data_IF_034107150928
#
_entry.id   IF_034107150928
#
_cell.length_a   1.000
_cell.length_b   1.000
_cell.length_c   1.000
_cell.angle_alpha   90.00
_cell.angle_beta   90.00
_cell.angle_gamma   90.00
#
_symmetry.space_group_name_H-M   'P 1'
#
loop_
_entity.id
_entity.type
_entity.pdbx_description
1 polymer ?
#
# COMPACT_ATOMS: atom_id res chain seq x y z
N UNK A 1 10.95 13.38 12.66
CA UNK A 1 10.53 12.50 12.07
C UNK A 1 9.13 12.89 10.89
N UNK A 2 9.11 12.93 9.91
CA UNK A 2 7.63 12.92 9.23
C UNK A 2 7.30 11.74 8.54
N UNK A 3 6.08 11.81 7.90
CA UNK A 3 5.51 11.03 6.80
C UNK A 3 4.98 11.00 5.57
N UNK A 4 5.83 11.60 4.56
CA UNK A 4 4.66 11.54 3.23
C UNK A 4 4.30 10.06 2.92
N UNK A 5 2.96 9.81 2.61
CA UNK A 5 2.60 8.91 1.61
C UNK A 5 1.92 9.33 0.59
N UNK A 6 2.01 8.28 -0.65
CA UNK A 6 1.92 8.73 -1.80
C UNK A 6 0.37 7.21 -2.17
N UNK A 7 -0.72 8.18 -2.26
CA UNK A 7 -1.53 7.34 -2.80
C UNK A 7 -2.13 7.29 -4.14
N UNK A 8 -2.95 6.44 -4.72
CA UNK A 8 -4.07 6.66 -5.46
C UNK A 8 -5.25 6.33 -5.35
N UNK A 9 -6.40 6.62 -6.24
CA UNK A 9 -7.63 5.92 -5.85
C UNK A 9 -7.93 4.51 -6.80
N UNK A 10 -7.13 4.25 -7.46
CA UNK A 10 -6.68 2.96 -8.59
C UNK A 10 -4.98 3.23 -9.12
N UNK A 11 -5.15 1.56 -9.34
CA UNK A 11 -3.73 1.45 -9.90
C UNK A 11 -3.41 1.46 -11.05
N UNK A 12 -2.35 1.79 -11.66
CA UNK A 12 -1.67 2.22 -12.90
C UNK A 12 -1.76 3.58 -12.67
N UNK A 13 -1.68 4.31 -12.10
CA UNK A 13 -1.59 6.09 -12.26
C UNK A 13 -0.19 6.57 -12.14
N UNK A 14 0.75 5.70 -11.85
CA UNK A 14 1.85 5.85 -11.92
C UNK A 14 2.23 6.97 -10.14
N UNK A 15 2.22 5.85 -9.57
CA UNK A 15 2.37 6.63 -7.99
C UNK A 15 3.33 5.76 -7.61
N UNK A 16 4.25 4.44 -7.59
CA UNK A 16 5.44 3.87 -7.48
C UNK A 16 6.71 4.12 -8.32
N UNK A 17 6.19 4.70 -9.37
CA UNK A 17 7.66 5.43 -10.30
C UNK A 17 7.52 6.88 -10.25
N UNK A 18 6.72 7.46 -9.48
CA UNK A 18 6.88 9.25 -8.99
C UNK A 18 7.31 8.40 -7.30
N UNK A 19 6.95 7.70 -6.50
CA UNK A 19 7.58 7.25 -5.06
C UNK A 19 9.25 7.07 -5.56
N UNK A 20 9.41 6.50 -6.40
CA UNK A 20 10.89 5.77 -6.45
C UNK A 20 11.65 7.12 -7.26
N UNK A 21 10.74 8.14 -7.96
CA UNK A 21 11.88 9.63 -8.34
C UNK A 21 12.00 10.10 -6.99
N UNK A 22 11.29 10.25 -6.03
CA UNK A 22 10.73 10.84 -4.65
C UNK A 22 12.02 10.35 -3.64
N UNK A 23 12.44 8.81 -3.94
CA UNK A 23 13.25 8.36 -3.41
C UNK A 23 15.11 8.86 -4.10
N UNK A 24 15.29 9.22 -4.49
CA UNK A 24 16.07 9.87 -5.79
C UNK A 24 16.57 10.83 -4.79
N UNK A 25 15.44 11.74 -4.39
CA UNK A 25 15.67 13.09 -4.46
C UNK A 25 15.53 13.37 -2.79
N UNK A 26 15.16 12.76 -1.86
CA UNK A 26 15.27 13.27 -0.80
C UNK A 26 16.22 12.75 0.64
N UNK A 27 16.66 13.15 0.92
CA UNK A 27 17.79 12.91 1.88
C UNK A 27 17.13 12.42 3.28
N UNK A 28 18.31 11.86 3.86
CA UNK A 28 17.77 10.86 5.17
C UNK A 28 16.65 10.45 5.55
N UNK A 29 16.13 9.61 5.13
CA UNK A 29 14.87 9.09 4.97
C UNK A 29 15.17 6.98 5.21
N UNK A 30 13.93 6.65 5.72
CA UNK A 30 13.44 5.45 4.96
C UNK A 30 12.54 5.58 4.38
N UNK A 31 12.73 4.10 3.16
CA UNK A 31 11.54 3.81 2.27
C UNK A 31 10.45 2.52 3.00
N UNK A 32 9.23 2.77 2.82
CA UNK A 32 7.97 1.73 2.77
C UNK A 32 7.41 1.80 1.77
N UNK A 33 7.28 0.51 1.56
CA UNK A 33 6.19 0.23 0.56
C UNK A 33 5.19 -0.68 1.23
N UNK A 34 3.97 -0.20 1.10
CA UNK A 34 2.60 -0.22 2.02
C UNK A 34 1.83 -0.89 1.24
N UNK A 35 2.00 -1.21 -0.66
CA UNK A 35 1.09 -1.85 -1.20
C UNK A 35 1.01 -3.11 -1.56
N UNK A 36 1.09 -3.92 -0.17
CA UNK A 36 1.42 -4.98 -0.32
C UNK A 36 0.56 -6.19 -0.67
N UNK A 37 -0.23 -5.81 -1.75
CA UNK A 37 -1.28 -6.65 -2.30
C UNK A 37 -0.14 -6.65 -3.99
N UNK A 38 0.52 -5.37 -4.05
CA UNK A 38 0.84 -5.55 -5.52
C UNK A 38 2.15 -4.83 -5.34
N UNK A 39 2.89 -5.16 -4.60
CA UNK A 39 4.05 -4.85 -4.29
C UNK A 39 5.35 -4.48 -5.50
N UNK A 40 5.88 -3.14 -5.99
CA UNK A 40 5.89 -3.46 -6.87
C UNK A 40 7.41 -2.48 -6.57
N UNK A 41 7.44 -1.73 -5.70
CA UNK A 41 8.84 -0.40 -5.65
C UNK A 41 9.88 -1.42 -5.44
N UNK A 42 9.86 -2.71 -4.98
CA UNK A 42 11.32 -3.46 -4.54
C UNK A 42 11.72 -3.58 -6.47
N UNK A 43 11.25 -3.52 -6.77
CA UNK A 43 11.61 -4.09 -8.47
C UNK A 43 12.58 -3.16 -8.78
N UNK A 44 12.41 -1.80 -8.35
CA UNK A 44 13.20 -0.84 -8.80
C UNK A 44 14.12 -0.43 -7.87
N UNK A 45 13.50 -0.79 -6.48
CA UNK A 45 14.90 -0.43 -5.54
C UNK A 45 15.83 -1.49 -5.39
N UNK A 46 15.47 -2.57 -5.76
CA UNK A 46 16.54 -3.86 -5.77
C UNK A 46 17.43 -3.89 -4.26
N UNK A 47 16.29 -4.04 -3.36
CA UNK A 47 16.67 -4.32 -1.93
C UNK A 47 17.66 -5.52 -1.54
N UNK A 48 18.54 -5.32 -0.75
CA UNK A 48 18.98 -6.81 0.07
C UNK A 48 18.59 -6.67 1.17
N UNK A 49 17.86 -8.12 1.39
CA UNK A 49 17.14 -8.13 2.64
C UNK A 49 17.95 -8.48 3.51
N UNK A 50 17.88 -7.26 4.85
CA UNK A 50 18.68 -8.18 5.76
C UNK A 50 18.06 -8.68 6.83
N UNK A 51 16.40 -8.41 7.37
CA UNK A 51 15.64 -9.39 7.98
C UNK A 51 14.38 -9.89 7.44
N UNK A 52 13.64 -10.92 7.76
CA UNK A 52 12.50 -11.35 6.98
C UNK A 52 11.85 -12.45 8.46
N UNK A 53 10.72 -11.85 8.28
CA UNK A 53 9.91 -12.12 8.82
C UNK A 53 8.15 -12.95 8.51
N UNK A 54 7.47 -13.85 9.34
CA UNK A 54 6.60 -14.26 8.73
C UNK A 54 5.07 -13.18 9.26
N UNK A 55 3.88 -12.78 8.57
CA UNK A 55 3.21 -12.25 8.79
C UNK A 55 2.30 -13.12 9.13
N UNK A 56 1.56 -13.63 10.27
CA UNK A 56 0.63 -13.50 10.71
C UNK A 56 -0.54 -13.47 11.19
N UNK A 57 -1.64 -14.08 10.54
CA UNK A 57 -3.25 -13.14 11.20
C UNK A 57 -3.79 -14.05 10.42
N UNK A 58 -5.34 -13.87 11.21
CA UNK A 58 -6.31 -14.90 11.70
C UNK A 58 -5.91 -16.22 11.26
N UNK A 59 -7.19 -17.03 11.25
CA UNK A 59 -7.11 -18.38 11.46
C UNK A 59 -7.87 -19.42 10.65
N UNK A 60 -7.57 -20.43 10.51
CA UNK A 60 -8.19 -21.65 9.64
C UNK A 60 -8.40 -22.74 10.49
N UNK A 61 -10.08 -23.19 10.66
CA UNK A 61 -10.35 -24.48 11.15
C UNK A 61 -9.39 -25.80 10.95
N UNK A 62 -8.57 -26.38 11.44
CA UNK A 62 -8.80 -27.95 11.52
C UNK A 62 -8.96 -28.82 12.37
N UNK A 63 -10.05 -29.94 11.48
CA UNK A 63 -10.39 -31.06 12.22
C UNK A 63 -10.32 -31.98 12.12
N UNK A 64 -9.73 -32.86 13.47
CA UNK A 64 -8.93 -33.71 14.13
C UNK A 64 -9.99 -34.81 14.03
N UNK A 65 -9.65 -35.81 12.82
CA UNK A 65 -10.26 -36.75 12.39
C UNK A 65 -10.32 -37.99 13.99
N UNK A 66 -9.39 -37.99 14.33
CA UNK A 66 -9.27 -39.41 15.29
C UNK A 66 -10.03 -38.88 16.50
N UNK A 67 -10.61 -37.49 16.69
CA UNK A 67 -11.42 -36.58 17.99
C UNK A 67 -12.99 -36.39 17.45
N UNK A 68 -13.16 -36.44 15.92
CA UNK A 68 -14.42 -36.36 15.25
C UNK A 68 -15.50 -37.32 15.41
N UNK A 69 -16.62 -36.88 15.96
CA UNK A 69 -17.34 -38.48 15.93
C UNK A 69 -18.64 -37.94 14.37
N UNK A 70 -18.45 -37.07 13.81
CA UNK A 70 -18.83 -36.76 12.27
C UNK A 70 -20.46 -36.43 12.61
N UNK A 71 -20.51 -35.84 13.62
CA UNK A 71 -22.18 -35.07 14.53
C UNK A 71 -22.76 -34.04 13.36
N UNK A 72 -22.18 -33.52 12.06
CA UNK A 72 -22.38 -32.41 11.32
C UNK A 72 -22.65 -30.98 11.69
N UNK A 73 -22.60 -30.66 12.60
CA UNK A 73 -22.96 -29.63 13.26
C UNK A 73 -21.65 -28.52 13.22
N UNK A 74 -21.12 -28.84 12.78
CA UNK A 74 -19.57 -27.68 12.27
C UNK A 74 -20.00 -27.29 10.47
N UNK A 75 -20.76 -28.16 10.31
CA UNK A 75 -21.21 -28.22 8.28
C UNK A 75 -22.49 -27.43 8.58
N UNK A 76 -23.23 -27.68 9.43
CA UNK A 76 -24.67 -26.64 9.45
C UNK A 76 -24.02 -25.35 9.83
N UNK A 77 -23.45 -25.09 10.79
CA UNK A 77 -23.14 -23.90 11.24
C UNK A 77 -22.21 -22.98 9.87
N UNK A 78 -21.18 -23.42 9.15
CA UNK A 78 -20.45 -22.64 8.44
C UNK A 78 -21.27 -22.39 7.32
N UNK A 79 -21.27 -20.97 7.55
CA UNK A 79 -22.02 -20.03 6.52
C UNK A 79 -21.06 -19.94 5.05
N UNK A 80 -20.05 -19.96 5.19
CA UNK A 80 -19.24 -20.18 3.99
C UNK A 80 -19.24 -21.41 2.77
N UNK A 81 -19.86 -22.83 3.17
CA UNK A 81 -19.47 -24.06 2.93
C UNK A 81 -18.12 -24.67 2.96
N UNK A 82 -16.99 -23.87 3.56
CA UNK A 82 -15.50 -24.35 4.05
C UNK A 82 -15.59 -25.83 4.54
N UNK A 83 -16.30 -26.33 4.50
CA UNK A 83 -16.39 -28.07 5.40
C UNK A 83 -17.10 -28.81 4.46
N UNK A 84 -16.41 -29.66 4.49
CA UNK A 84 -16.63 -30.50 3.29
C UNK A 84 -17.90 -32.05 3.77
N UNK A 85 -18.36 -33.12 3.15
CA UNK A 85 -18.70 -34.19 3.36
C UNK A 85 -17.95 -34.94 4.48
N UNK A 86 -16.80 -35.40 3.73
CA UNK A 86 -15.79 -35.65 4.60
C UNK A 86 -15.14 -35.04 5.23
N UNK A 87 -15.67 -34.19 6.07
CA UNK A 87 -15.44 -33.10 7.30
C UNK A 87 -13.92 -32.45 6.98
N UNK A 88 -13.57 -32.27 5.81
CA UNK A 88 -12.32 -31.41 5.28
C UNK A 88 -12.71 -30.18 5.53
N UNK A 89 -11.56 -29.23 5.86
CA UNK A 89 -11.70 -27.90 6.08
C UNK A 89 -11.23 -27.60 4.43
N UNK A 90 -12.20 -26.52 3.05
CA UNK A 90 -11.34 -26.28 2.39
C UNK A 90 -10.96 -24.40 3.09
N UNK A 91 -9.33 -24.31 2.96
CA UNK A 91 -8.47 -23.18 3.67
C UNK A 91 -9.22 -21.71 2.84
N UNK A 92 -9.37 -22.21 1.40
CA UNK A 92 -9.71 -20.85 0.86
C UNK A 92 -11.31 -20.40 1.15
N UNK A 93 -11.79 -21.29 1.56
CA UNK A 93 -13.21 -20.97 1.80
C UNK A 93 -13.99 -20.82 3.11
N UNK A 94 -12.74 -20.89 4.12
CA UNK A 94 -12.60 -20.93 5.50
C UNK A 94 -12.48 -19.61 5.99
N UNK A 95 -12.98 -18.63 6.60
CA UNK A 95 -13.22 -17.17 6.84
C UNK A 95 -12.34 -16.82 8.60
N UNK A 96 -12.11 -17.72 8.97
CA UNK A 96 -11.92 -17.86 10.16
C UNK A 96 -12.69 -17.48 10.99
N UNK A 97 -13.93 -17.41 11.30
CA UNK A 97 -14.62 -16.88 12.14
C UNK A 97 -15.00 -17.61 13.39
N UNK A 98 -14.20 -18.78 13.59
CA UNK A 98 -14.17 -19.48 14.75
C UNK A 98 -15.65 -20.23 15.06
N UNK A 99 -16.69 -20.22 14.30
CA UNK A 99 -17.96 -20.64 14.69
C UNK A 99 -17.88 -22.11 14.64
N UNK A 100 -17.64 -22.94 13.93
CA UNK A 100 -17.23 -24.24 14.39
C UNK A 100 -16.34 -24.52 15.12
N UNK A 101 -15.65 -23.70 15.87
CA UNK A 101 -14.98 -24.66 17.07
C UNK A 101 -15.70 -24.29 18.14
N UNK A 102 -16.03 -23.36 18.40
CA UNK A 102 -16.87 -23.18 19.80
C UNK A 102 -17.81 -23.33 19.63
N UNK A 103 -18.67 -24.45 18.61
CA UNK A 103 -19.68 -25.17 19.00
C UNK A 103 -19.37 -26.97 18.68
N UNK A 104 -18.33 -27.11 18.35
CA UNK A 104 -18.12 -28.68 18.72
C UNK A 104 -17.82 -29.32 19.87
N UNK A 105 -19.18 -30.33 20.01
CA UNK A 105 -19.46 -30.82 21.10
C UNK A 105 -17.63 -31.74 21.58
N UNK A 106 -17.09 -32.08 20.71
CA UNK A 106 -15.55 -33.31 20.99
C UNK A 106 -14.70 -32.06 21.42
N UNK A 107 -14.75 -30.71 20.98
CA UNK A 107 -13.40 -29.78 20.82
C UNK A 107 -12.39 -30.46 19.56
N UNK A 108 -12.97 -31.10 18.64
CA UNK A 108 -11.67 -31.99 17.72
C UNK A 108 -11.91 -30.71 16.77
N UNK A 109 -12.02 -29.45 17.11
CA UNK A 109 -11.57 -28.61 15.92
C UNK A 109 -10.40 -27.68 15.81
N UNK A 110 -9.37 -27.79 15.66
CA UNK A 110 -8.09 -26.79 16.19
C UNK A 110 -8.51 -25.57 14.90
N UNK A 111 -7.51 -24.38 16.00
CA UNK A 111 -7.86 -23.37 15.15
C UNK A 111 -6.45 -22.81 15.03
N UNK A 112 -5.65 -22.79 14.63
CA UNK A 112 -3.99 -22.36 14.22
C UNK A 112 -4.07 -20.94 13.66
N UNK A 113 -2.97 -19.94 14.40
CA UNK A 113 -2.73 -18.28 13.58
C UNK A 113 -2.53 -19.26 11.95
N UNK A 114 -2.59 -18.42 10.66
CA UNK A 114 -2.54 -18.70 9.95
C UNK A 114 -0.71 -17.68 9.46
N UNK A 115 -0.16 -18.34 8.79
CA UNK A 115 0.86 -17.48 8.18
C UNK A 115 0.21 -16.99 7.00
N UNK A 116 0.29 -15.23 6.55
CA UNK A 116 -0.75 -14.98 5.77
C UNK A 116 0.34 -13.95 4.75
N UNK A 117 1.86 -14.13 4.98
CA UNK A 117 2.45 -13.46 4.23
C UNK A 117 4.04 -13.48 4.91
N UNK A 118 4.67 -12.33 4.22
CA UNK A 118 6.18 -11.88 4.72
C UNK A 118 6.10 -10.33 4.74
N UNK A 119 6.92 -10.61 5.64
CA UNK A 119 7.77 -8.28 5.78
C UNK A 119 9.42 -8.60 6.31
N UNK A 120 10.00 -7.83 5.19
CA UNK A 120 11.29 -7.66 5.14
C UNK A 120 12.02 -6.09 5.57
N UNK A 121 12.93 -5.66 6.65
CA UNK A 121 13.70 -5.01 6.09
C UNK A 121 14.85 -5.20 5.51
N UNK A 122 15.26 -4.28 4.48
CA UNK A 122 15.74 -4.31 3.55
C UNK A 122 17.18 -3.06 3.42
N UNK A 123 18.23 -3.06 2.97
CA UNK A 123 19.25 -1.86 2.59
C UNK A 123 18.99 -1.62 1.25
N UNK A 124 18.80 -0.48 0.57
CA UNK A 124 18.56 -0.23 -0.40
C UNK A 124 19.72 0.67 -0.60
N UNK A 125 19.99 1.38 -2.22
CA UNK A 125 20.61 2.32 -2.79
C UNK A 125 20.40 3.63 -2.44
N UNK A 126 18.87 3.56 -1.87
CA UNK A 126 18.04 4.86 -1.53
C UNK A 126 18.26 5.12 -0.13
N UNK A 127 18.25 3.81 0.49
CA UNK A 127 18.31 3.66 2.29
C UNK A 127 17.63 3.01 2.39
N UNK A 128 17.38 2.75 4.13
CA UNK A 128 16.77 1.19 4.74
C UNK A 128 15.22 1.20 4.07
N UNK A 129 14.43 0.06 3.79
CA UNK A 129 13.34 -0.02 3.54
C UNK A 129 12.53 -0.83 4.04
N UNK A 130 11.64 -0.65 4.34
CA UNK A 130 10.21 -1.92 5.13
C UNK A 130 9.63 -2.30 3.87
N UNK A 131 8.71 -3.49 3.46
CA UNK A 131 8.34 -3.95 2.63
C UNK A 131 7.98 -5.20 2.90
N UNK A 132 6.49 -5.80 2.42
CA UNK A 132 5.82 -6.70 2.82
C UNK A 132 4.94 -7.61 1.33
N UNK A 133 4.93 -8.97 1.29
CA UNK A 133 3.84 -9.10 0.30
C UNK A 133 2.98 -10.32 0.87
N UNK A 134 1.60 -10.14 0.58
CA UNK A 134 0.84 -11.01 1.09
C UNK A 134 1.13 -12.43 0.06
N UNK A 135 0.53 -13.67 0.63
CA UNK A 135 0.31 -15.00 -0.18
C UNK A 135 -0.76 -14.99 -0.65
N UNK A 136 -1.01 -15.45 -1.76
CA UNK A 136 -2.17 -15.77 -2.96
C UNK A 136 -3.19 -16.25 -1.99
N UNK A 137 -4.61 -15.25 -2.27
CA UNK A 137 -5.90 -15.54 -1.94
C UNK A 137 -5.80 -14.82 -0.42
N UNK A 138 -4.58 -14.30 0.46
CA UNK A 138 -4.99 -14.37 1.64
C UNK A 138 -5.48 -12.82 1.75
N UNK A 139 -5.78 -13.06 3.14
CA UNK A 139 -6.71 -11.72 3.36
C UNK A 139 -5.80 -11.09 4.91
N UNK A 140 -6.44 -9.67 4.81
CA UNK A 140 -5.90 -9.16 6.20
C UNK A 140 -4.86 -8.22 5.46
N UNK A 141 -4.54 -7.55 4.55
CA UNK A 141 -4.21 -6.64 4.09
C UNK A 141 -4.10 -5.51 4.66
N UNK A 142 -4.69 -4.70 5.12
CA UNK A 142 -4.53 -3.47 6.03
C UNK A 142 -4.10 -3.98 7.57
N UNK A 143 -3.87 -4.80 8.12
CA UNK A 143 -3.20 -5.40 8.76
C UNK A 143 -1.51 -5.37 8.88
N UNK A 144 -1.26 -6.19 7.55
CA UNK A 144 0.12 -6.04 7.21
C UNK A 144 0.85 -4.77 6.83
N UNK A 145 -0.40 -4.08 6.60
CA UNK A 145 0.02 -2.37 5.52
C UNK A 145 0.41 -1.25 6.96
N UNK A 146 -0.35 -1.63 8.20
CA UNK A 146 -0.40 -0.90 9.43
C UNK A 146 1.42 -1.90 10.36
N UNK A 147 1.60 -2.67 9.90
CA UNK A 147 2.85 -3.89 10.53
C UNK A 147 4.14 -3.30 9.92
N UNK A 148 4.10 -2.83 8.52
CA UNK A 148 5.30 -2.38 7.45
C UNK A 148 5.33 -1.04 7.90
N UNK A 149 4.51 0.08 8.20
CA UNK A 149 4.48 1.42 8.28
C UNK A 149 5.24 1.47 9.88
N UNK A 150 4.62 0.53 10.43
CA UNK A 150 4.93 0.51 12.38
C UNK A 150 6.62 -0.03 12.42
N UNK A 151 7.05 -1.01 11.36
CA UNK A 151 8.71 -1.22 11.11
C UNK A 151 9.16 -0.28 10.89
N UNK A 152 9.05 0.55 9.93
CA UNK A 152 9.27 1.75 9.00
C UNK A 152 9.79 2.93 9.83
N UNK A 153 8.35 3.07 10.59
CA UNK A 153 8.42 4.16 12.04
C UNK A 153 9.82 4.09 12.99
N UNK A 154 9.74 2.38 13.17
CA UNK A 154 10.78 1.99 14.26
C UNK A 154 11.93 2.14 14.04
N UNK A 155 12.44 1.33 12.35
CA UNK A 155 13.66 1.63 11.91
C UNK A 155 14.16 3.25 11.44
N UNK A 156 13.42 4.24 10.98
CA UNK A 156 13.81 5.13 10.83
C UNK A 156 14.32 6.14 12.34
N UNK A 157 13.59 5.92 13.40
CA UNK A 157 13.68 6.35 14.59
C UNK A 157 14.83 5.39 14.97
N UNK A 158 15.28 4.43 14.77
CA UNK A 158 16.67 3.60 15.07
C UNK A 158 17.84 4.14 14.53
N UNK A 159 17.85 4.74 13.62
CA UNK A 159 18.99 5.48 12.48
C UNK A 159 18.81 6.47 12.49
N UNK A 160 17.81 7.49 13.29
CA UNK A 160 18.33 8.67 13.29
C UNK A 160 17.72 9.87 11.55
N UNK A 161 16.66 8.41 11.43
CA UNK A 161 15.83 9.43 9.76
C UNK A 161 15.04 10.59 10.41
N UNK A 162 14.50 11.33 9.23
CA UNK A 162 14.10 12.47 9.43
C UNK A 162 12.35 12.16 8.39
N UNK A 163 12.63 11.11 7.78
CA UNK A 163 11.31 11.19 6.88
C UNK A 163 10.98 9.65 6.49
N UNK A 164 10.12 9.56 6.38
CA UNK A 164 9.73 8.06 5.90
C UNK A 164 8.82 8.82 4.44
N UNK A 165 9.26 7.86 3.28
CA UNK A 165 8.27 7.87 2.44
C UNK A 165 7.71 6.89 1.88
N UNK A 166 6.28 6.41 2.40
CA UNK A 166 5.59 5.41 1.86
C UNK A 166 4.86 5.14 0.26
N UNK A 167 5.16 4.76 -0.21
CA UNK A 167 4.20 3.99 -1.16
C UNK A 167 2.57 3.25 -1.00
N UNK A 168 1.80 4.07 -0.98
CA UNK A 168 0.42 3.51 -0.55
C UNK A 168 0.04 2.82 -1.42
N UNK A 169 -1.08 2.05 -0.51
CA UNK A 169 -2.36 1.13 -1.97
C UNK A 169 -2.89 2.01 -2.29
N UNK A 170 -3.54 1.25 -3.55
CA UNK A 170 -4.05 2.39 -4.55
C UNK A 170 -5.92 1.98 -3.84
N UNK A 171 -6.61 2.86 -4.18
CA UNK A 171 -8.17 2.51 -3.92
C UNK A 171 -8.82 3.10 -2.36
N UNK A 172 -9.38 2.63 -1.42
CA UNK A 172 -10.41 3.25 -0.48
C UNK A 172 -10.18 2.23 0.40
N UNK A 173 -10.45 1.16 0.20
CA UNK A 173 -10.59 -0.10 1.45
C UNK A 173 -9.56 -0.03 2.65
N UNK A 174 -9.53 -1.18 3.43
CA UNK A 174 -8.86 -1.64 4.26
C UNK A 174 -7.21 -0.96 4.72
N UNK A 175 -6.60 -1.19 3.55
CA UNK A 175 -5.74 -1.32 3.23
C UNK A 175 -4.92 0.49 3.39
N UNK A 176 -5.82 1.56 2.47
CA UNK A 176 -5.61 2.70 2.48
C UNK A 176 -6.08 3.35 3.74
N UNK A 177 -7.17 2.93 4.79
CA UNK A 177 -7.29 3.63 5.79
C UNK A 177 -6.30 2.92 6.69
N UNK A 178 -5.63 1.99 6.39
CA UNK A 178 -4.62 2.08 7.77
C UNK A 178 -3.16 2.46 7.08
N UNK A 179 -3.22 3.17 5.85
CA UNK A 179 -1.92 3.92 5.70
C UNK A 179 -2.49 4.97 5.76
N UNK A 180 -3.39 5.52 6.22
CA UNK A 180 -3.77 6.89 6.25
C UNK A 180 -3.73 7.38 7.63
N UNK A 181 -3.44 6.69 8.66
CA UNK A 181 -3.80 6.76 9.91
C UNK A 181 -2.51 7.31 10.49
N UNK A 182 -2.27 9.02 11.01
CA UNK A 182 -1.42 9.27 11.72
C UNK A 182 -0.45 9.35 10.66
N UNK A 183 -0.30 9.74 9.74
CA UNK A 183 0.77 10.13 8.23
C UNK A 183 0.70 11.76 9.07
N UNK A 184 2.05 12.30 8.56
CA UNK A 184 1.56 14.06 8.15
C UNK A 184 1.15 14.94 7.07
N UNK A 185 1.33 13.28 5.98
CA UNK A 185 1.24 14.73 4.59
C UNK A 185 1.01 12.79 3.23
N UNK A 186 -0.15 13.52 2.66
CA UNK A 186 -0.73 12.66 1.41
C UNK A 186 -0.40 13.77 0.37
N UNK A 187 0.26 12.84 -0.67
CA UNK A 187 0.34 13.17 -1.96
C UNK A 187 -0.90 12.02 -2.82
N UNK A 188 -1.91 12.51 -3.55
CA UNK A 188 -2.84 11.77 -3.96
C UNK A 188 -2.44 11.86 -5.45
N UNK A 189 -2.03 10.79 -6.26
CA UNK A 189 -1.91 10.81 -7.87
C UNK A 189 -2.64 9.73 -8.40
N UNK A 190 -3.40 11.09 -9.06
CA UNK A 190 -4.47 10.63 -10.20
C UNK A 190 -3.91 10.59 -11.53
N UNK A 191 -4.83 10.38 -12.70
CA UNK A 191 -4.79 10.55 -14.14
C UNK A 191 -6.09 11.34 -14.81
N UNK A 192 -6.54 11.84 -15.87
CA UNK A 192 -7.34 12.35 -16.26
C UNK A 192 -8.47 11.47 -17.36
N UNK A 193 -9.24 10.61 -16.10
CA UNK A 193 -9.67 9.97 -16.60
C UNK A 193 -11.29 9.98 -15.61
N UNK A 194 -12.47 10.26 -16.30
CA UNK A 194 -13.40 9.80 -15.06
C UNK A 194 -13.53 9.26 -14.33
N UNK A 195 -12.70 7.77 -14.36
CA UNK A 195 -12.53 7.27 -13.16
C UNK A 195 -11.78 7.32 -12.38
N UNK A 196 -10.51 7.98 -12.47
CA UNK A 196 -9.67 8.82 -12.12
C UNK A 196 -10.06 9.88 -11.24
N UNK A 197 -10.67 10.40 -11.67
CA UNK A 197 -11.25 11.74 -10.75
C UNK A 197 -12.29 11.40 -9.90
N UNK A 198 -13.31 10.33 -10.11
CA UNK A 198 -14.02 9.59 -9.17
C UNK A 198 -13.47 9.19 -7.97
N UNK A 199 -12.68 8.12 -8.04
CA UNK A 199 -11.67 7.59 -7.53
C UNK A 199 -10.70 8.50 -6.25
N UNK A 200 -10.06 9.36 -6.84
CA UNK A 200 -9.40 10.81 -6.18
C UNK A 200 -10.42 10.94 -5.44
N UNK A 201 -11.81 11.81 -5.93
CA UNK A 201 -12.45 12.13 -4.91
C UNK A 201 -12.82 11.53 -3.13
N UNK A 202 -13.19 10.04 -3.77
CA UNK A 202 -13.42 9.29 -2.51
C UNK A 202 -11.92 9.06 -1.88
N UNK A 203 -10.94 9.31 -2.29
CA UNK A 203 -9.72 9.08 -1.35
C UNK A 203 -9.31 10.92 -1.02
N UNK A 204 -9.59 11.39 -1.08
CA UNK A 204 -10.40 13.11 -1.06
C UNK A 204 -10.67 12.99 0.61
N UNK A 205 -11.85 12.70 0.29
CA UNK A 205 -13.22 12.63 1.12
C UNK A 205 -12.11 11.82 2.45
N UNK A 206 -11.11 10.76 1.84
CA UNK A 206 -10.73 9.81 3.38
C UNK A 206 -9.88 10.31 4.10
N UNK A 207 -9.04 11.40 3.33
CA UNK A 207 -7.98 12.03 4.11
C UNK A 207 -8.55 12.96 4.72
N UNK A 208 -9.71 14.17 4.34
CA UNK A 208 -9.85 14.62 5.09
C UNK A 208 -10.87 14.19 6.34
N UNK A 209 -11.43 13.24 6.13
CA UNK A 209 -11.81 12.23 7.69
C UNK A 209 -10.90 11.83 8.44
N UNK A 210 -9.73 11.78 8.05
CA UNK A 210 -8.54 11.64 8.96
C UNK A 210 -7.92 12.94 9.19
N UNK A 211 -8.15 14.17 8.70
CA UNK A 211 -7.63 15.36 8.78
C UNK A 211 -6.67 15.41 8.75
N UNK A 212 -5.63 14.70 7.58
CA UNK A 212 -4.34 14.95 7.18
C UNK A 212 -4.13 16.03 5.85
N UNK A 213 -3.09 16.64 5.82
CA UNK A 213 -3.11 17.69 4.84
C UNK A 213 -2.40 16.69 3.56
N UNK A 214 -3.34 16.76 2.38
CA UNK A 214 -3.06 16.28 1.15
C UNK A 214 -3.00 17.35 0.32
N UNK A 215 -2.25 16.82 -0.73
CA UNK A 215 -1.80 17.48 -1.99
C UNK A 215 -2.20 16.50 -3.45
N UNK A 216 -2.44 16.80 -4.59
CA UNK A 216 -2.96 16.29 -6.18
C UNK A 216 -2.10 16.20 -6.35
N UNK A 217 -1.63 15.34 -7.54
CA UNK A 217 -0.97 15.41 -8.71
C UNK A 217 -1.81 15.27 -10.06
N UNK A 218 -1.77 15.86 -10.93
CA UNK A 218 -2.88 14.76 -12.10
C UNK A 218 -1.10 14.23 -13.07
N UNK A 219 -1.44 13.02 -12.88
CA UNK A 219 -0.25 12.45 -13.78
C UNK A 219 -0.69 12.11 -15.30
N UNK A 220 0.08 12.02 -16.23
CA UNK A 220 -0.77 11.94 -17.81
C UNK A 220 -1.06 13.27 -18.10
N UNK A 221 -1.46 14.33 -17.60
CA UNK A 221 -2.29 15.08 -18.07
C UNK A 221 -2.64 15.37 -19.31
N UNK A 222 -1.85 15.22 -19.92
CA UNK A 222 -1.71 15.73 -21.78
C UNK A 222 -2.88 14.82 -22.66
N UNK A 223 -3.05 13.77 -21.66
CA UNK A 223 -3.95 12.60 -22.61
C UNK A 223 -5.30 13.35 -22.50
N UNK A 224 -5.29 14.04 -21.63
CA UNK A 224 -7.32 14.86 -21.84
C UNK A 224 -6.87 16.20 -20.80
N UNK A 225 -6.39 16.97 -21.30
CA UNK A 225 -6.57 18.08 -20.73
C UNK A 225 -7.42 18.95 -20.07
N UNK A 226 -9.06 18.48 -20.54
CA UNK A 226 -10.35 19.26 -19.94
C UNK A 226 -10.19 18.19 -18.70
N UNK A 227 -10.54 17.48 -18.73
CA UNK A 227 -10.49 16.75 -17.61
C UNK A 227 -9.35 16.88 -16.59
N UNK A 228 -8.20 16.99 -17.13
CA UNK A 228 -7.08 17.31 -15.57
C UNK A 228 -7.81 19.08 -14.96
N UNK A 229 -8.30 19.56 -15.81
CA UNK A 229 -8.74 21.39 -15.59
C UNK A 229 -10.21 20.69 -14.39
N UNK A 230 -10.82 20.31 -14.55
CA UNK A 230 -11.90 19.72 -13.80
C UNK A 230 -11.63 18.73 -12.68
N UNK A 231 -10.37 17.83 -12.41
CA UNK A 231 -9.75 17.40 -11.00
C UNK A 231 -9.11 18.83 -10.36
N UNK A 232 -8.15 19.28 -10.99
CA UNK A 232 -7.74 20.66 -10.36
C UNK A 232 -9.05 21.59 -9.66
N UNK A 233 -10.05 22.15 -10.80
CA UNK A 233 -11.06 22.93 -10.10
C UNK A 233 -11.72 22.26 -8.73
N UNK A 234 -11.81 20.75 -8.88
CA UNK A 234 -12.44 20.14 -7.62
C UNK A 234 -11.72 20.18 -6.48
N UNK A 235 -10.28 20.21 -6.77
CA UNK A 235 -8.91 19.96 -5.71
C UNK A 235 -9.19 21.91 -5.17
N UNK A 236 -9.24 22.38 -5.84
CA UNK A 236 -9.62 23.73 -5.48
C UNK A 236 -10.58 23.93 -4.59
N UNK A 237 -11.98 23.84 -5.09
CA UNK A 237 -13.04 23.71 -3.93
C UNK A 237 -12.83 23.33 -2.54
N UNK A 238 -12.41 21.74 -3.15
CA UNK A 238 -11.94 21.57 -1.75
C UNK A 238 -10.96 21.81 -0.35
N UNK A 239 -10.00 22.83 -1.02
CA UNK A 239 -9.10 23.84 -0.34
C UNK A 239 -7.67 22.69 -0.46
N UNK A 240 -7.63 21.94 -1.52
CA UNK A 240 -6.16 21.12 -1.63
C UNK A 240 -5.40 21.60 -2.09
N UNK A 241 -3.69 21.49 -1.73
CA UNK A 241 -2.62 21.93 -2.38
C UNK A 241 -2.89 21.17 -3.76
N UNK A 242 -2.76 22.00 -5.14
CA UNK A 242 -2.40 21.01 -6.36
C UNK A 242 -1.04 21.20 -6.67
N UNK A 243 -0.43 20.42 -7.70
CA UNK A 243 1.19 20.33 -7.86
C UNK A 243 1.21 20.95 -8.97
N UNK A 244 2.62 20.72 -9.53
CA UNK A 244 2.86 20.83 -11.05
C UNK A 244 2.21 19.69 -11.71
N UNK A 245 2.01 19.40 -13.11
CA UNK A 245 1.27 18.14 -13.61
C UNK A 245 2.58 17.20 -14.20
N UNK A 246 2.58 15.84 -14.48
CA UNK A 246 3.26 15.28 -15.07
C UNK A 246 2.77 14.99 -16.53
N UNK A 247 2.85 15.38 -17.32
CA UNK A 247 2.99 14.85 -18.55
C UNK A 247 2.98 13.17 -18.80
N UNK A 248 2.20 12.39 -19.73
CA UNK A 248 2.71 11.12 -20.58
C UNK A 248 3.81 10.90 -21.21
N UNK A 249 5.03 10.28 -20.66
CA UNK A 249 6.27 10.06 -20.99
C UNK A 249 6.93 8.38 -20.94
N UNK A 250 6.49 7.62 -21.59
CA UNK A 250 7.81 6.38 -21.82
C UNK A 250 8.80 6.45 -20.64
N UNK A 251 9.51 7.21 -20.42
CA UNK A 251 10.80 7.47 -19.87
C UNK A 251 10.47 6.36 -18.62
N UNK A 252 9.05 6.64 -17.71
CA UNK A 252 8.54 6.16 -16.77
C UNK A 252 8.94 4.54 -16.66
N UNK A 253 8.03 3.77 -17.95
CA UNK A 253 8.02 2.50 -17.73
C UNK A 253 9.16 1.80 -18.63
N UNK A 254 10.23 2.80 -19.28
CA UNK A 254 11.54 2.41 -19.49
C UNK A 254 12.74 2.10 -18.43
N UNK A 255 12.44 3.07 -17.42
CA UNK A 255 13.46 3.36 -16.24
C UNK A 255 12.58 2.41 -15.51
N UNK A 256 11.34 1.88 -14.98
CA UNK A 256 10.95 0.52 -14.62
C UNK A 256 11.66 -0.81 -15.18
N UNK A 257 11.14 -1.20 -16.08
CA UNK A 257 11.91 -2.50 -16.53
C UNK A 257 13.48 -2.42 -16.55
N UNK A 258 14.25 -1.51 -16.52
CA UNK A 258 15.42 -1.72 -16.17
C UNK A 258 16.13 -1.70 -14.84
N UNK A 259 14.66 -1.64 -14.01
CA UNK A 259 14.79 -1.72 -12.12
C UNK A 259 15.49 -0.19 -11.87
N UNK A 260 15.01 1.03 -12.74
CA UNK A 260 16.09 2.38 -12.79
C UNK A 260 15.26 3.12 -12.32
N UNK A 261 14.83 4.41 -10.87
CA UNK A 261 14.51 5.41 -11.35
C UNK A 261 14.61 6.30 -12.15
N UNK A 262 13.49 7.23 -12.69
CA UNK A 262 14.25 8.34 -13.51
C UNK A 262 14.94 9.11 -13.53
N UNK A 263 15.47 9.40 -12.51
CA UNK A 263 16.39 9.91 -12.29
C UNK A 263 17.74 9.23 -13.35
N UNK A 264 17.74 8.25 -12.69
CA UNK A 264 19.21 7.04 -12.75
C UNK A 264 18.96 7.02 -14.03
N UNK A 265 17.64 6.89 -14.98
CA UNK A 265 17.59 6.76 -16.56
C UNK A 265 17.95 7.95 -17.28
N UNK A 266 17.23 9.07 -16.88
CA UNK A 266 17.40 10.40 -17.63
C UNK A 266 16.86 11.60 -16.77
N UNK A 267 17.09 11.72 -15.49
CA UNK A 267 17.26 12.62 -15.07
C UNK A 267 17.74 14.73 -14.99
N UNK A 268 17.92 14.33 -16.51
CA UNK A 268 18.33 15.63 -16.53
C UNK A 268 16.94 16.39 -17.94
N UNK A 269 16.33 15.27 -18.07
CA UNK A 269 15.14 15.49 -19.16
C UNK A 269 13.91 16.65 -18.45
N UNK A 270 12.87 17.16 -19.20
CA UNK A 270 12.23 17.86 -18.78
C UNK A 270 11.37 17.31 -17.62
N UNK A 271 10.98 16.08 -17.81
CA UNK A 271 10.15 15.03 -16.62
C UNK A 271 11.19 15.29 -15.39
N UNK A 272 12.27 15.15 -15.25
CA UNK A 272 12.75 15.40 -14.04
C UNK A 272 12.66 16.12 -13.38
N UNK A 273 12.97 17.79 -13.95
CA UNK A 273 12.56 18.90 -13.72
C UNK A 273 11.71 18.89 -13.07
N UNK A 274 10.48 18.71 -14.02
CA UNK A 274 8.84 18.86 -13.42
C UNK A 274 9.13 18.49 -11.97
N UNK A 275 9.48 16.68 -11.41
CA UNK A 275 9.31 16.06 -10.66
C UNK A 275 10.21 16.83 -9.32
N UNK A 276 10.93 17.33 -9.78
CA UNK A 276 12.23 18.10 -8.74
C UNK A 276 10.92 19.75 -8.26
N UNK A 277 10.72 20.14 -8.86
CA UNK A 277 9.74 21.01 -8.55
C UNK A 277 8.67 20.79 -7.72
N UNK A 278 7.93 19.39 -8.05
CA UNK A 278 7.05 18.96 -7.23
C UNK A 278 7.43 18.06 -5.96
N UNK A 279 8.96 18.09 -5.73
CA UNK A 279 9.45 17.02 -4.54
C UNK A 279 9.96 18.46 -3.52
N UNK A 280 10.32 19.55 -4.66
CA UNK A 280 10.73 20.47 -3.57
C UNK A 280 9.29 21.37 -3.03
N UNK A 281 8.31 21.41 -3.86
CA UNK A 281 7.02 21.98 -3.33
C UNK A 281 6.95 21.27 -2.19
N UNK A 282 6.29 19.94 -1.94
CA UNK A 282 6.18 18.73 -1.14
C UNK A 282 6.79 19.40 0.15
N UNK A 283 8.14 19.16 0.05
CA UNK A 283 9.51 19.23 1.08
C UNK A 283 8.85 20.56 1.96
N UNK A 284 8.96 21.90 0.91
CA UNK A 284 8.68 23.16 2.05
C UNK A 284 7.19 23.08 2.51
N UNK A 285 6.24 22.59 2.20
CA UNK A 285 5.71 22.33 2.55
C UNK A 285 4.76 21.54 3.44
N UNK A 286 5.62 20.69 3.97
CA UNK A 286 5.87 19.69 5.02
C UNK A 286 6.38 20.35 6.31
N UNK A 287 7.91 21.26 5.66
CA UNK A 287 8.76 20.91 6.46
C UNK A 287 10.21 20.47 6.99
N UNK A 288 10.48 19.83 5.90
CA UNK A 288 11.06 18.96 5.56
C UNK A 288 12.92 19.31 5.65
N UNK A 289 12.50 20.79 5.01
CA UNK A 289 13.89 21.61 4.38
C UNK A 289 13.73 22.74 4.87
#
# INVERSE_FOLDING_TARGET
MKELIVISGKGGTGKTSLMAAFASLAENKALCDADVDAADLHLIMNPKVVRRSDFQSGNTAAINNDLCTECGLCREMCRWDAISAAYEVNSIDCEGCGVCVYFCPEKAINFPINTCGEWFISDTRFGPMVHAHLGIAEENSGKLVALVRKEARKLAEQKGLDLILTDGPPGVGCPVIASLSGVDAVLIVTEPTVSGKHDMQRVVDLADHFKVPAWVCVNKFDLNRAMALEIEAFAGEKGLGVLDHIPFDPVFTKSMVQGQTIFEFDGKGPLGSTITRIWRTLSERMGIY
#
